data_IF_924496432108
#
_entry.id   IF_924496432108
#
_cell.length_a   1.000
_cell.length_b   1.000
_cell.length_c   1.000
_cell.angle_alpha   90.00
_cell.angle_beta   90.00
_cell.angle_gamma   90.00
#
_symmetry.space_group_name_H-M   'P 1'
#
loop_
_entity.id
_entity.type
_entity.pdbx_description
1 polymer ?
#
# COMPACT_ATOMS: atom_id res chain seq x y z
N UNK A 1 20.40 -17.83 -6.41
CA UNK A 1 19.99 -18.37 -7.50
C UNK A 1 20.22 -17.36 -8.83
N UNK A 2 20.97 -17.61 -9.88
CA UNK A 2 20.55 -17.00 -10.92
C UNK A 2 19.45 -16.76 -11.32
N UNK A 3 18.48 -15.69 -12.10
CA UNK A 3 17.59 -16.04 -12.52
C UNK A 3 17.71 -16.65 -14.00
N UNK A 4 16.64 -17.74 -14.27
CA UNK A 4 16.73 -18.48 -14.96
C UNK A 4 15.57 -17.80 -16.72
N UNK A 5 16.56 -16.89 -17.80
CA UNK A 5 15.47 -16.37 -18.61
C UNK A 5 14.74 -17.64 -19.41
N UNK A 6 13.36 -17.40 -19.70
CA UNK A 6 13.19 -18.14 -20.45
C UNK A 6 11.86 -17.57 -21.52
N UNK A 7 12.14 -17.56 -22.68
CA UNK A 7 11.37 -17.18 -23.67
C UNK A 7 10.16 -17.31 -23.86
N UNK A 8 9.03 -16.44 -24.28
CA UNK A 8 7.70 -17.18 -24.51
C UNK A 8 7.53 -16.42 -25.55
N UNK A 9 6.82 -16.72 -26.85
CA UNK A 9 6.54 -16.01 -28.00
C UNK A 9 4.38 -16.11 -27.88
N UNK A 10 4.33 -15.14 -28.25
CA UNK A 10 2.70 -14.78 -28.23
C UNK A 10 2.93 -13.91 -29.53
N UNK A 11 0.89 -14.60 -30.41
CA UNK A 11 0.97 -14.07 -31.39
C UNK A 11 -0.10 -12.80 -30.80
N UNK A 12 -0.23 -11.57 -31.64
CA UNK A 12 -1.17 -10.61 -31.54
C UNK A 12 -1.71 -10.64 -32.78
N UNK A 13 -3.02 -9.87 -33.08
CA UNK A 13 -3.57 -9.35 -33.79
C UNK A 13 -3.26 -7.66 -33.76
N UNK A 14 -3.09 -6.99 -35.53
CA UNK A 14 -2.74 -5.68 -35.34
C UNK A 14 -3.28 -4.86 -34.09
N UNK A 15 -4.32 -4.81 -33.84
CA UNK A 15 -5.27 -3.74 -32.97
C UNK A 15 -4.41 -4.24 -31.84
N UNK A 16 -4.22 -5.42 -31.08
CA UNK A 16 -3.79 -5.52 -29.64
C UNK A 16 -2.34 -5.02 -29.39
N UNK A 17 -1.22 -5.53 -30.79
CA UNK A 17 -0.27 -4.80 -30.75
C UNK A 17 0.18 -3.66 -30.82
N UNK A 18 -0.85 -2.87 -31.28
CA UNK A 18 -0.87 -1.20 -31.29
C UNK A 18 -1.45 -0.89 -29.84
N UNK A 19 -2.45 -1.43 -29.06
CA UNK A 19 -2.77 -1.15 -27.82
C UNK A 19 -1.91 -1.95 -27.07
N UNK A 20 -0.80 -2.75 -27.00
CA UNK A 20 0.15 -2.73 -26.34
C UNK A 20 1.15 -2.09 -26.00
N UNK A 21 1.58 -1.54 -27.27
CA UNK A 21 2.71 -0.03 -27.26
C UNK A 21 1.73 0.76 -26.48
N UNK A 22 0.67 1.17 -27.25
CA UNK A 22 0.44 2.43 -26.43
C UNK A 22 0.10 2.55 -25.07
N UNK A 23 -0.58 1.22 -24.01
CA UNK A 23 -0.34 1.76 -22.55
C UNK A 23 0.85 1.40 -22.27
N UNK A 24 1.90 0.50 -22.80
CA UNK A 24 3.84 0.34 -22.59
C UNK A 24 3.95 1.38 -22.66
N UNK A 25 3.54 2.98 -23.48
CA UNK A 25 4.00 4.08 -24.16
C UNK A 25 3.53 5.12 -22.55
N UNK A 26 1.73 4.77 -22.44
CA UNK A 26 1.13 5.59 -21.04
C UNK A 26 1.81 5.36 -19.66
N UNK A 27 2.77 4.32 -19.38
CA UNK A 27 2.88 3.85 -18.51
C UNK A 27 4.81 3.84 -18.75
N UNK A 28 5.24 4.62 -19.55
CA UNK A 28 6.28 5.18 -19.72
C UNK A 28 7.47 3.86 -19.59
N UNK A 29 6.61 2.56 -19.50
CA UNK A 29 7.93 1.31 -19.60
C UNK A 29 7.80 0.63 -21.54
N UNK A 30 9.26 0.16 -21.87
CA UNK A 30 9.17 -1.01 -22.78
C UNK A 30 7.86 -2.10 -22.56
N UNK A 31 7.77 -2.46 -24.22
CA UNK A 31 6.46 -3.48 -23.90
C UNK A 31 6.56 -4.38 -23.08
N UNK A 32 8.17 -4.99 -23.13
CA UNK A 32 8.56 -6.52 -22.35
C UNK A 32 8.35 -6.30 -20.72
N UNK A 33 8.64 -5.03 -20.43
CA UNK A 33 8.67 -4.40 -18.98
C UNK A 33 6.79 -4.45 -19.08
N UNK A 34 6.48 -3.80 -19.49
CA UNK A 34 4.97 -3.86 -19.60
C UNK A 34 4.23 -5.11 -19.40
N UNK A 35 4.37 -6.28 -20.40
CA UNK A 35 3.65 -7.50 -20.22
C UNK A 35 4.51 -8.00 -18.53
N UNK A 36 5.41 -8.20 -18.32
CA UNK A 36 6.38 -8.18 -17.14
C UNK A 36 5.87 -8.05 -15.80
N UNK A 37 5.11 -6.71 -16.28
CA UNK A 37 4.40 -5.88 -14.66
C UNK A 37 3.17 -6.33 -14.96
N UNK A 38 2.47 -6.04 -15.77
CA UNK A 38 1.26 -7.05 -15.62
C UNK A 38 1.13 -8.26 -15.44
N UNK A 39 1.81 -8.99 -15.79
CA UNK A 39 2.26 -10.52 -15.56
C UNK A 39 2.19 -10.95 -13.93
N UNK A 40 3.06 -9.70 -13.18
CA UNK A 40 3.30 -9.89 -11.93
C UNK A 40 2.24 -9.39 -10.97
N UNK A 41 1.61 -8.25 -11.20
CA UNK A 41 0.65 -7.89 -10.39
C UNK A 41 0.72 -7.64 -9.09
N UNK A 42 2.58 -7.20 -8.67
CA UNK A 42 2.69 -7.37 -7.66
C UNK A 42 2.80 -5.51 -6.58
N UNK A 43 2.09 -5.10 -5.73
CA UNK A 43 2.20 -4.35 -4.73
C UNK A 43 3.53 -3.28 -4.86
N UNK A 44 4.63 -4.19 -5.09
CA UNK A 44 5.94 -4.01 -4.74
C UNK A 44 6.86 -2.84 -5.80
N UNK A 45 6.09 -3.63 -7.69
CA UNK A 45 6.57 -2.76 -9.23
C UNK A 45 6.06 -1.69 -9.37
N UNK A 46 5.22 -0.67 -7.80
CA UNK A 46 4.60 0.69 -8.25
C UNK A 46 5.08 1.30 -7.23
N UNK A 47 6.25 1.71 -7.78
CA UNK A 47 7.20 2.37 -6.96
C UNK A 47 6.50 4.20 -6.22
N UNK A 48 5.61 4.47 -6.87
CA UNK A 48 4.35 5.25 -6.38
C UNK A 48 3.75 5.04 -5.22
N UNK A 49 3.50 3.46 -5.41
CA UNK A 49 2.53 3.10 -4.06
C UNK A 49 3.45 2.82 -3.19
N UNK A 50 3.85 2.53 -3.18
CA UNK A 50 5.41 1.81 -2.09
C UNK A 50 5.80 3.45 -1.52
N UNK A 51 5.59 4.32 -2.19
CA UNK A 51 6.26 5.80 -1.68
C UNK A 51 4.63 6.13 -0.86
N UNK A 52 3.76 6.30 -1.22
CA UNK A 52 2.55 6.53 -0.45
C UNK A 52 2.38 5.63 0.53
N UNK A 53 3.00 4.24 0.79
CA UNK A 53 2.32 3.62 1.70
C UNK A 53 3.73 3.76 2.61
N UNK A 54 4.78 4.24 2.32
CA UNK A 54 5.72 4.57 3.21
C UNK A 54 5.85 5.66 3.91
N UNK A 55 5.24 6.85 3.25
CA UNK A 55 4.51 8.19 4.05
C UNK A 55 3.45 8.11 4.70
N UNK A 56 2.37 6.66 4.97
CA UNK A 56 1.37 6.64 5.32
C UNK A 56 1.73 5.94 7.04
N UNK A 57 2.82 4.96 6.58
CA UNK A 57 3.66 4.24 7.80
C UNK A 57 4.17 5.41 8.55
N UNK A 58 4.89 6.46 8.30
CA UNK A 58 5.76 7.45 8.92
C UNK A 58 4.59 8.59 9.56
N UNK A 59 3.45 8.73 8.56
CA UNK A 59 2.34 9.71 9.26
C UNK A 59 1.71 8.89 10.84
N UNK A 60 1.41 7.81 10.65
CA UNK A 60 1.15 6.47 11.63
C UNK A 60 1.74 6.35 13.18
N UNK A 61 3.30 6.12 12.49
CA UNK A 61 3.85 6.13 13.62
C UNK A 61 4.63 7.57 14.64
N UNK A 62 4.48 8.78 14.09
CA UNK A 62 4.36 10.43 14.41
C UNK A 62 2.89 10.31 15.60
N UNK A 63 1.89 9.58 14.56
CA UNK A 63 0.88 10.30 15.56
C UNK A 63 0.77 9.32 16.87
N UNK A 64 1.40 8.14 16.73
CA UNK A 64 1.52 7.03 17.83
C UNK A 64 2.49 7.83 18.70
N UNK A 65 3.73 8.18 18.30
CA UNK A 65 4.90 8.69 19.24
C UNK A 65 4.21 10.33 19.94
N UNK A 66 3.13 11.10 19.00
CA UNK A 66 2.47 12.27 19.43
C UNK A 66 1.40 11.70 20.66
N UNK A 67 0.79 10.74 20.64
CA UNK A 67 0.13 10.02 21.70
C UNK A 67 1.05 9.26 22.85
N UNK A 68 1.87 8.83 23.07
CA UNK A 68 2.95 8.44 23.08
C UNK A 68 3.43 9.85 24.68
N UNK A 69 3.81 10.95 23.61
CA UNK A 69 4.16 11.99 24.40
C UNK A 69 3.04 12.70 25.31
N UNK A 70 1.91 12.54 24.91
CA UNK A 70 0.79 12.99 25.66
C UNK A 70 0.38 12.31 26.97
N UNK A 71 0.44 10.66 26.40
CA UNK A 71 0.16 10.03 27.85
C UNK A 71 1.36 9.86 28.84
N UNK A 72 2.71 9.99 28.40
CA UNK A 72 3.85 10.34 29.17
C UNK A 72 4.07 11.67 29.47
N UNK A 73 3.70 12.90 29.03
CA UNK A 73 3.01 14.08 29.44
C UNK A 73 2.20 13.89 30.74
N UNK A 74 1.23 13.40 30.77
CA UNK A 74 0.20 13.10 31.39
C UNK A 74 0.36 12.39 32.67
N UNK A 75 1.41 11.44 32.37
CA UNK A 75 2.26 10.43 33.81
C UNK A 75 2.86 11.43 34.75
N UNK A 76 2.51 12.66 35.19
CA UNK A 76 2.38 13.77 36.27
C UNK A 76 0.95 13.23 37.34
N UNK A 77 0.31 12.49 36.58
CA UNK A 77 -0.30 11.63 37.80
C UNK A 77 -2.10 12.20 37.74
N UNK A 78 -2.60 11.78 35.95
CA UNK A 78 -3.83 12.00 36.18
C UNK A 78 -4.73 11.46 34.83
N UNK A 79 -3.90 9.97 34.65
CA UNK A 79 -4.72 9.27 33.85
C UNK A 79 -5.62 8.31 34.46
N UNK A 80 -6.55 8.04 34.68
CA UNK A 80 -7.56 7.26 35.46
C UNK A 80 -8.02 5.80 34.50
N UNK A 81 -8.26 4.85 34.82
CA UNK A 81 -8.52 3.50 34.51
C UNK A 81 -9.58 3.87 33.75
N UNK A 82 -10.70 4.43 33.52
CA UNK A 82 -11.77 4.71 32.75
C UNK A 82 -11.29 5.86 31.50
N UNK A 83 -9.88 6.60 31.32
CA UNK A 83 -9.39 7.13 30.25
C UNK A 83 -9.05 5.84 29.38
N UNK A 84 -8.16 5.08 30.17
CA UNK A 84 -7.10 3.86 29.50
C UNK A 84 -8.20 3.04 28.72
N UNK A 85 -9.63 2.96 28.90
CA UNK A 85 -10.62 2.14 28.44
C UNK A 85 -10.99 2.82 27.37
N UNK A 86 -11.28 3.95 27.45
CA UNK A 86 -11.54 4.84 26.72
C UNK A 86 -10.78 5.06 25.01
N UNK A 87 -9.67 5.09 25.40
CA UNK A 87 -8.73 5.26 24.39
C UNK A 87 -8.29 4.03 23.88
N UNK A 88 -8.90 3.01 24.49
CA UNK A 88 -8.90 1.22 23.56
C UNK A 88 -10.05 1.03 23.24
N UNK A 89 -10.79 1.76 23.35
CA UNK A 89 -12.41 1.66 22.03
C UNK A 89 -12.05 2.32 21.06
N UNK A 90 -11.70 3.69 21.12
CA UNK A 90 -11.35 4.34 19.92
C UNK A 90 -10.22 3.83 19.20
N UNK A 91 -9.33 3.07 19.52
CA UNK A 91 -8.02 2.22 18.82
C UNK A 91 -8.80 1.12 18.44
N UNK A 92 -9.62 0.67 19.10
CA UNK A 92 -10.53 -0.86 18.26
C UNK A 92 -11.32 -0.30 17.14
N UNK A 93 -12.04 0.80 17.37
CA UNK A 93 -13.08 1.81 16.21
C UNK A 93 -12.05 1.69 14.99
N UNK A 94 -11.04 2.42 15.30
CA UNK A 94 -10.08 2.94 14.13
C UNK A 94 -9.76 1.64 13.48
N UNK A 95 -9.09 0.99 14.20
CA UNK A 95 -8.62 -0.76 13.77
C UNK A 95 -9.98 -1.60 12.56
N UNK A 96 -11.11 -0.71 12.79
CA UNK A 96 -12.56 -1.86 12.12
C UNK A 96 -12.82 -0.78 10.78
N UNK A 97 -12.35 0.28 11.23
CA UNK A 97 -12.49 0.95 10.25
C UNK A 97 -11.63 0.78 8.90
N UNK A 98 -10.41 0.75 9.45
CA UNK A 98 -9.82 0.51 8.62
C UNK A 98 -9.61 -0.90 7.94
N UNK A 99 -10.15 -1.62 8.40
CA UNK A 99 -10.15 -3.53 8.33
C UNK A 99 -11.28 -3.31 6.96
N UNK A 100 -12.49 -1.91 6.73
CA UNK A 100 -13.35 -1.76 6.43
C UNK A 100 -13.00 -1.31 4.79
N UNK A 101 -12.21 -0.15 5.24
CA UNK A 101 -11.53 0.23 4.08
C UNK A 101 -10.71 -0.91 3.35
N UNK A 102 -10.04 -1.34 3.71
CA UNK A 102 -9.14 -2.30 3.15
C UNK A 102 -10.23 -3.46 2.19
N UNK A 103 -11.18 -3.83 3.12
CA UNK A 103 -11.79 -4.67 2.21
C UNK A 103 -12.48 -4.13 1.28
N UNK A 104 -13.03 -2.67 1.38
CA UNK A 104 -13.63 -2.40 0.12
C UNK A 104 -12.47 -2.10 -1.18
N UNK A 105 -10.98 -2.18 -1.05
CA UNK A 105 -10.42 -1.44 -2.14
C UNK A 105 -9.81 -2.40 -2.20
N UNK A 106 -9.76 -3.41 -1.64
CA UNK A 106 -8.58 -5.08 -1.81
C UNK A 106 -9.48 -6.13 -2.50
N UNK A 107 -11.04 -5.56 -2.84
CA UNK A 107 -11.93 -6.37 -4.13
C UNK A 107 -12.29 -6.08 -4.51
N UNK A 108 -10.85 -4.61 -5.70
CA UNK A 108 -10.93 -4.21 -6.89
C UNK A 108 -9.68 -5.09 -7.64
#
# INVERSE_FOLDING_TARGET
MAAKWVRKTVRLTEMEARLLAERAAESGLPENQYIRFQIRQRPSDYPAVQKLLKELINEINRIGNNINQIVHGNHMDFYTEADKEQLSAYMRRLNLSMREVIEKIGNQ
#
